data_IF_714837610052
#
_entry.id   IF_714837610052
#
_cell.length_a   1.000
_cell.length_b   1.000
_cell.length_c   1.000
_cell.angle_alpha   90.00
_cell.angle_beta   90.00
_cell.angle_gamma   90.00
#
_symmetry.space_group_name_H-M   'P 1'
#
loop_
_entity.id
_entity.type
_entity.pdbx_description
1 polymer ?
#
# COMPACT_ATOMS: atom_id res chain seq x y z
N UNK A 1 -3.16 -31.89 -47.27
CA UNK A 1 -3.72 -31.52 -46.09
C UNK A 1 -2.89 -31.27 -45.24
N UNK A 2 -2.46 -29.73 -44.84
CA UNK A 2 -1.47 -29.31 -44.21
C UNK A 2 -2.34 -29.10 -43.02
N UNK A 3 -1.29 -30.53 -41.77
CA UNK A 3 -1.30 -30.07 -39.68
C UNK A 3 -0.88 -28.70 -39.95
N UNK A 4 -1.75 -28.10 -38.88
CA UNK A 4 -1.45 -26.79 -37.92
C UNK A 4 -1.18 -27.07 -36.84
N UNK A 5 -0.25 -26.20 -36.25
CA UNK A 5 0.49 -26.58 -34.96
C UNK A 5 -0.19 -26.12 -34.31
N UNK A 6 -0.64 -26.60 -32.79
CA UNK A 6 -1.25 -26.13 -31.49
C UNK A 6 0.02 -25.62 -31.18
N UNK A 7 0.37 -24.23 -30.64
CA UNK A 7 0.99 -23.14 -29.74
C UNK A 7 0.02 -23.82 -28.36
N UNK A 8 1.23 -24.34 -27.49
CA UNK A 8 0.56 -24.27 -26.25
C UNK A 8 0.60 -22.55 -25.67
N UNK A 9 -0.38 -22.31 -25.12
CA UNK A 9 -0.42 -20.84 -24.18
C UNK A 9 -0.03 -21.45 -22.78
N UNK A 10 1.18 -20.97 -22.21
CA UNK A 10 1.72 -21.10 -21.11
C UNK A 10 0.85 -20.02 -20.42
N UNK A 11 -0.62 -20.30 -19.48
CA UNK A 11 -0.98 -19.45 -19.06
C UNK A 11 0.06 -19.38 -17.65
N UNK A 12 0.80 -18.01 -17.61
CA UNK A 12 1.64 -17.95 -16.29
C UNK A 12 0.82 -17.28 -15.21
N UNK A 13 0.39 -17.91 -14.10
CA UNK A 13 -0.40 -17.34 -12.72
C UNK A 13 0.13 -16.81 -11.98
N UNK A 14 0.47 -15.38 -12.76
CA UNK A 14 1.52 -14.76 -11.85
C UNK A 14 0.30 -14.61 -10.04
N UNK A 15 1.12 -15.50 -9.24
CA UNK A 15 1.17 -15.04 -7.87
C UNK A 15 1.21 -13.62 -7.11
N UNK A 16 0.41 -12.52 -7.43
CA UNK A 16 0.99 -11.52 -7.45
C UNK A 16 0.64 -11.09 -5.60
N UNK A 17 2.18 -10.48 -5.44
CA UNK A 17 1.80 -9.61 -4.11
C UNK A 17 0.48 -8.93 -3.93
N UNK A 18 0.04 -8.88 -2.94
CA UNK A 18 -1.13 -8.53 -2.84
C UNK A 18 -0.59 -7.25 -1.27
N UNK A 19 -0.93 -5.96 -2.10
CA UNK A 19 -0.74 -4.75 -1.22
C UNK A 19 -2.36 -4.50 -0.70
N UNK A 20 -2.33 -3.65 0.64
CA UNK A 20 -3.72 -2.98 1.23
C UNK A 20 -3.23 -1.88 2.40
N UNK A 21 -3.38 -0.85 1.44
CA UNK A 21 -3.42 0.79 2.29
C UNK A 21 -4.50 1.09 2.43
N UNK A 22 -5.01 1.40 3.93
CA UNK A 22 -6.27 1.66 4.68
C UNK A 22 -5.70 2.83 5.28
N UNK A 23 -6.78 4.25 5.42
CA UNK A 23 -6.69 5.36 6.04
C UNK A 23 -7.86 5.25 6.25
N UNK A 24 -8.54 5.66 7.73
CA UNK A 24 -10.00 5.64 8.01
C UNK A 24 -10.15 6.74 9.38
N UNK A 25 -11.01 7.16 9.64
CA UNK A 25 -11.31 7.35 11.00
C UNK A 25 -10.49 6.59 12.39
N UNK A 26 -10.45 7.43 13.15
CA UNK A 26 -9.67 6.86 14.35
C UNK A 26 -10.60 7.57 15.41
N UNK A 27 -10.92 7.22 16.83
CA UNK A 27 -10.79 8.23 17.61
C UNK A 27 -10.93 10.22 17.39
N UNK A 28 -11.60 11.19 18.45
CA UNK A 28 -11.67 12.25 18.17
C UNK A 28 -10.38 12.61 17.51
N UNK A 29 -10.09 13.58 16.61
CA UNK A 29 -8.72 14.21 16.46
C UNK A 29 -7.73 13.48 15.90
N UNK A 30 -8.00 12.29 15.22
CA UNK A 30 -7.12 11.13 14.96
C UNK A 30 -7.71 10.44 13.95
N UNK A 31 -7.07 10.14 12.84
CA UNK A 31 -6.96 8.91 12.04
C UNK A 31 -6.32 7.79 11.98
N UNK A 32 -6.34 6.53 11.43
CA UNK A 32 -5.90 5.65 11.76
C UNK A 32 -5.53 5.06 10.36
N UNK A 33 -3.78 4.66 10.25
CA UNK A 33 -3.11 4.56 8.86
C UNK A 33 -2.52 3.10 8.59
N UNK A 34 -3.20 2.03 7.45
CA UNK A 34 -2.87 0.90 8.02
C UNK A 34 -2.28 0.15 6.84
N UNK A 35 -1.36 -0.76 6.76
CA UNK A 35 -0.69 -1.29 5.64
C UNK A 35 0.07 -2.46 6.02
N UNK A 36 -0.87 -3.46 4.86
CA UNK A 36 -1.03 -4.81 5.23
C UNK A 36 -0.77 -5.34 4.04
N UNK A 37 0.28 -6.36 3.75
CA UNK A 37 0.72 -6.60 2.78
C UNK A 37 0.94 -8.72 2.70
N UNK A 38 0.59 -9.56 1.64
CA UNK A 38 0.30 -10.72 1.81
C UNK A 38 0.98 -11.31 -0.02
N UNK A 39 1.44 -12.20 0.23
CA UNK A 39 2.13 -13.28 -1.04
C UNK A 39 2.81 -14.27 -1.08
N UNK A 40 3.78 -14.70 -1.24
CA UNK A 40 3.98 -16.41 -1.27
C UNK A 40 5.73 -16.11 -1.51
N UNK A 41 6.39 -15.46 -0.93
CA UNK A 41 8.24 -15.46 -0.65
C UNK A 41 8.65 -14.27 -1.96
N UNK A 42 7.70 -13.22 -2.16
CA UNK A 42 8.71 -12.34 -2.67
C UNK A 42 9.01 -11.43 -1.98
N UNK A 43 10.20 -10.88 -2.54
CA UNK A 43 10.93 -9.35 -1.23
C UNK A 43 10.16 -8.11 -1.88
N UNK A 44 9.52 -7.50 -1.29
CA UNK A 44 8.99 -6.23 -0.83
C UNK A 44 9.63 -5.48 -0.70
N UNK A 45 10.25 -4.20 -1.30
CA UNK A 45 10.17 -2.86 -0.94
C UNK A 45 8.85 -1.68 -0.91
N UNK A 46 8.86 -0.78 0.45
CA UNK A 46 8.09 0.04 0.22
C UNK A 46 8.42 1.23 0.75
N UNK A 47 8.05 2.88 0.12
CA UNK A 47 7.60 3.62 0.25
C UNK A 47 6.63 4.68 0.04
N UNK A 48 6.25 4.88 1.68
CA UNK A 48 4.98 5.61 1.84
C UNK A 48 5.30 6.92 2.55
N UNK A 49 4.66 7.82 1.91
CA UNK A 49 4.60 9.46 1.81
C UNK A 49 3.52 9.60 2.43
N UNK A 50 2.91 10.42 3.68
CA UNK A 50 2.08 11.06 4.32
C UNK A 50 2.09 12.39 4.53
N UNK A 51 0.89 13.08 4.00
CA UNK A 51 0.58 14.56 3.72
C UNK A 51 -0.54 14.74 4.57
N UNK A 52 -0.31 15.50 5.73
CA UNK A 52 -1.48 16.24 5.91
C UNK A 52 -1.64 17.47 6.39
N UNK A 53 -2.73 18.00 6.00
CA UNK A 53 -3.10 19.76 5.48
C UNK A 53 -4.01 19.63 6.94
N UNK A 54 -3.89 20.69 7.63
CA UNK A 54 -5.25 21.06 8.81
C UNK A 54 -5.28 22.27 9.17
N UNK A 55 -5.92 22.87 9.99
CA UNK A 55 -5.90 24.68 10.65
C UNK A 55 -4.78 24.54 11.28
N UNK A 56 -3.66 23.73 11.96
CA UNK A 56 -1.92 24.06 12.64
C UNK A 56 -1.70 24.38 11.18
N UNK A 57 -1.18 23.82 10.33
CA UNK A 57 -0.35 23.58 9.20
C UNK A 57 -0.47 22.47 8.09
N UNK A 58 0.37 22.49 7.69
CA UNK A 58 1.12 21.42 7.15
C UNK A 58 1.98 20.65 7.66
N UNK A 59 1.74 19.46 7.14
CA UNK A 59 3.01 17.95 7.83
C UNK A 59 2.99 17.22 6.82
N UNK A 60 4.09 16.57 6.19
CA UNK A 60 4.51 15.73 5.60
C UNK A 60 5.76 14.50 6.33
N UNK A 61 5.40 13.43 6.16
CA UNK A 61 6.37 12.15 6.76
C UNK A 61 6.36 11.04 6.03
N UNK A 62 7.58 10.12 5.88
CA UNK A 62 7.98 9.63 4.83
C UNK A 62 8.70 8.00 5.92
N UNK A 63 7.78 6.68 5.08
CA UNK A 63 8.36 5.90 6.19
C UNK A 63 8.45 5.06 5.09
N UNK A 64 9.92 3.95 4.90
CA UNK A 64 10.54 2.77 4.22
C UNK A 64 10.24 1.58 4.75
N UNK A 65 10.24 0.65 4.29
CA UNK A 65 10.81 -0.70 4.67
C UNK A 65 10.64 -2.00 3.58
N UNK A 66 11.60 -2.75 4.16
CA UNK A 66 11.78 -4.29 3.35
C UNK A 66 11.48 -5.29 3.70
N UNK A 67 10.61 -6.24 3.34
CA UNK A 67 10.03 -7.45 3.89
C UNK A 67 9.97 -8.86 2.77
N UNK A 68 10.61 -9.83 3.27
CA UNK A 68 9.76 -10.90 2.73
C UNK A 68 7.98 -11.51 3.04
N UNK A 69 7.64 -11.31 1.72
CA UNK A 69 6.04 -11.76 1.81
C UNK A 69 5.58 -13.11 2.31
N UNK A 70 4.54 -13.56 2.96
CA UNK A 70 3.96 -14.81 3.43
C UNK A 70 2.60 -15.32 2.96
N UNK A 71 2.29 -16.71 2.43
CA UNK A 71 0.97 -16.84 2.98
C UNK A 71 0.37 -16.02 3.47
N UNK A 72 0.60 -16.11 4.96
CA UNK A 72 -0.25 -14.98 5.86
C UNK A 72 -0.15 -13.59 5.60
N UNK A 73 -1.27 -12.44 6.15
CA UNK A 73 -1.36 -11.18 6.26
C UNK A 73 -0.37 -10.96 6.86
N UNK A 74 0.81 -10.13 6.93
CA UNK A 74 1.66 -9.08 7.88
C UNK A 74 1.44 -7.76 7.46
N UNK A 75 1.12 -6.95 8.95
CA UNK A 75 0.63 -5.78 8.66
C UNK A 75 2.19 -4.86 9.26
N UNK A 76 3.07 -4.30 8.34
CA UNK A 76 4.08 -3.95 8.57
C UNK A 76 4.07 -2.57 9.76
N UNK A 77 2.99 -1.83 9.11
CA UNK A 77 2.29 -0.59 9.55
C UNK A 77 1.08 -0.34 10.11
N UNK A 78 0.90 0.06 11.39
CA UNK A 78 -0.44 0.31 11.96
C UNK A 78 -0.03 1.68 12.72
N UNK A 79 -0.67 3.13 12.50
CA UNK A 79 -0.36 3.87 13.33
C UNK A 79 -1.23 4.52 13.76
N UNK A 80 -1.54 5.81 14.52
CA UNK A 80 -2.46 6.39 14.81
C UNK A 80 -1.63 7.97 14.48
N UNK A 81 -2.80 8.82 13.54
CA UNK A 81 -1.91 9.94 12.99
C UNK A 81 -2.81 10.77 13.70
N UNK A 82 -2.37 12.09 13.99
CA UNK A 82 -3.15 13.61 14.82
C UNK A 82 -3.78 13.88 13.57
N UNK A 83 -4.96 14.37 13.41
CA UNK A 83 -5.98 14.67 12.47
C UNK A 83 -7.14 15.76 13.01
N UNK A 84 -6.95 17.05 13.64
CA UNK A 84 -7.92 17.69 13.78
C UNK A 84 -9.15 17.69 12.80
N UNK A 85 -10.28 18.24 13.26
CA UNK A 85 -11.06 18.54 12.28
C UNK A 85 -10.86 19.18 11.12
N UNK A 86 -11.58 19.37 9.81
CA UNK A 86 -10.89 20.19 8.87
C UNK A 86 -9.62 19.97 8.69
N UNK A 87 -8.97 18.27 8.67
CA UNK A 87 -7.73 18.01 8.05
C UNK A 87 -8.25 17.18 7.26
N UNK A 88 -6.81 17.55 6.19
CA UNK A 88 -6.92 16.51 5.15
C UNK A 88 -5.42 15.62 4.87
N UNK A 89 -5.99 14.32 4.48
CA UNK A 89 -4.76 13.35 5.28
C UNK A 89 -4.41 12.61 3.62
N UNK A 90 -3.64 12.74 3.20
CA UNK A 90 -3.27 11.71 2.09
C UNK A 90 -1.91 11.01 2.09
N UNK A 91 -1.87 9.47 2.05
CA UNK A 91 -1.25 8.68 2.33
C UNK A 91 -1.08 8.16 0.62
N UNK A 92 0.55 8.23 0.28
CA UNK A 92 0.86 7.98 -1.24
C UNK A 92 1.85 6.49 -0.90
N UNK A 93 1.77 5.43 -1.61
CA UNK A 93 2.63 4.30 -1.32
C UNK A 93 3.42 4.06 -2.28
N UNK A 94 4.51 4.11 -2.85
CA UNK A 94 5.33 3.07 -3.81
C UNK A 94 6.03 2.10 -3.26
N UNK A 95 5.89 1.00 -4.18
CA UNK A 95 6.30 -0.03 -3.78
C UNK A 95 6.46 -1.27 -4.95
N UNK A 96 7.61 -2.19 -4.35
CA UNK A 96 8.37 -2.92 -5.32
C UNK A 96 8.23 -4.66 -5.34
N UNK A 97 7.99 -5.63 -6.18
CA UNK A 97 7.89 -6.87 -5.28
C UNK A 97 8.87 -7.66 -6.34
N UNK A 98 9.71 -8.41 -6.12
CA UNK A 98 11.14 -8.57 -6.54
C UNK A 98 11.72 -8.03 -7.30
N UNK A 99 11.52 -6.58 -7.06
CA UNK A 99 12.31 -5.22 -7.71
C UNK A 99 11.94 -4.89 -8.70
N UNK A 100 10.45 -5.35 -8.76
CA UNK A 100 9.21 -5.17 -10.37
C UNK A 100 8.76 -4.03 -9.36
N UNK A 101 8.69 -2.80 -9.99
CA UNK A 101 8.01 -1.57 -9.56
C UNK A 101 6.20 -1.65 -9.71
N UNK A 102 5.35 -1.68 -9.03
CA UNK A 102 4.35 -1.69 -9.04
C UNK A 102 3.64 -0.72 -9.02
N UNK A 103 1.97 -0.15 -9.27
CA UNK A 103 1.21 0.41 -9.30
C UNK A 103 1.00 1.52 -7.72
N UNK A 104 1.14 2.45 -7.88
CA UNK A 104 1.15 3.45 -6.70
C UNK A 104 -0.24 3.24 -6.16
N UNK A 105 -0.03 3.23 -4.42
CA UNK A 105 -1.53 3.15 -4.22
C UNK A 105 -1.44 4.51 -3.39
N UNK A 106 -2.65 5.35 -3.21
CA UNK A 106 -3.43 6.40 -2.85
C UNK A 106 -4.66 6.21 -2.10
N UNK A 107 -4.57 6.74 -0.76
CA UNK A 107 -5.55 6.79 0.26
C UNK A 107 -5.71 8.39 0.19
N UNK A 108 -6.92 8.90 0.50
CA UNK A 108 -6.92 10.34 1.04
C UNK A 108 -8.48 10.35 2.18
N UNK A 109 -8.24 10.95 3.26
CA UNK A 109 -9.34 11.03 4.01
C UNK A 109 -9.42 12.49 4.33
N UNK A 110 -10.62 12.68 4.75
CA UNK A 110 -11.04 14.04 5.37
C UNK A 110 -11.36 13.84 6.61
N UNK A 111 -11.01 14.50 7.83
CA UNK A 111 -11.42 14.64 8.83
C UNK A 111 -12.84 15.67 8.91
N UNK A 112 -13.57 15.67 8.98
CA UNK A 112 -15.05 16.46 9.32
C UNK A 112 -15.02 17.08 10.90
#
# INVERSE_FOLDING_TARGET
MPALPFAPYLIAVSLSAGVDLQLHAGPPGTAELRLCLQGNGQQVRYELRVFSEGPAGRSQSSQSGTLELRPETVCPLSRVIGAPPGTRIEARMRWWADDVEQAEETQRFWVE
#
